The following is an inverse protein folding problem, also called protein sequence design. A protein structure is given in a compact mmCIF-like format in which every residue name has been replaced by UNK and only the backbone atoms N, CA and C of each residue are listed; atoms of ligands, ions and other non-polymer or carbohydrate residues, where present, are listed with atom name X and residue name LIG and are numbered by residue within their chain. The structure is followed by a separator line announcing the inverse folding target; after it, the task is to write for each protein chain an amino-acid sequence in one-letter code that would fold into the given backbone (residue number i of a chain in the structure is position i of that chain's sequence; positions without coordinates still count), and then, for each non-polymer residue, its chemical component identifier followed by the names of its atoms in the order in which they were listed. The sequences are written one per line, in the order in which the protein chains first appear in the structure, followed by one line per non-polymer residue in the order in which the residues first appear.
data_IF_093381073821
#
_entry.id   IF_093381073821
#
_cell.length_a   1.000
_cell.length_b   1.000
_cell.length_c   1.000
_cell.angle_alpha   90.00
_cell.angle_beta   90.00
_cell.angle_gamma   90.00
#
_symmetry.space_group_name_H-M   'P 1'
#
loop_
_entity.id
_entity.type
_entity.pdbx_description
1 polymer ?
#
# COMPACT_ATOMS: atom_id res chain seq x y z
N UNK A 1 -7.39 -7.75 4.03
CA UNK A 1 -6.43 -8.32 2.93
C UNK A 1 -5.42 -8.70 4.08
N UNK A 2 -4.90 -9.95 3.51
CA UNK A 2 -4.25 -10.62 4.65
C UNK A 2 -2.67 -10.54 3.86
N UNK A 3 -2.05 -11.51 3.09
CA UNK A 3 -0.98 -11.00 2.81
C UNK A 3 -0.55 -10.96 0.90
N UNK A 4 -0.24 -9.82 0.90
CA UNK A 4 0.48 -9.75 -0.53
C UNK A 4 1.17 -8.24 -0.54
N UNK A 5 0.63 -7.63 -1.72
CA UNK A 5 1.35 -6.26 -2.25
C UNK A 5 0.23 -5.38 -2.65
N UNK A 6 0.43 -4.22 -1.98
CA UNK A 6 -0.49 -2.73 -2.40
C UNK A 6 0.32 -2.60 -3.29
N UNK A 7 -0.19 -2.07 -4.49
CA UNK A 7 0.39 -1.56 -5.78
C UNK A 7 -0.13 -0.26 -5.95
N UNK A 8 0.85 1.17 -5.37
CA UNK A 8 0.47 2.33 -5.24
C UNK A 8 0.99 3.24 -6.08
N UNK A 9 0.49 3.80 -7.18
CA UNK A 9 0.54 4.76 -8.54
C UNK A 9 0.09 5.87 -7.88
N UNK A 10 1.37 7.09 -8.49
CA UNK A 10 0.96 8.13 -8.52
C UNK A 10 1.60 8.67 -10.13
N UNK A 11 1.21 10.29 -9.75
CA UNK A 11 1.82 10.86 -11.13
C UNK A 11 3.30 10.66 -10.90
N UNK A 12 4.27 11.10 -9.72
CA UNK A 12 5.73 10.78 -9.88
C UNK A 12 6.43 9.77 -9.55
N UNK A 13 5.08 8.52 -8.90
CA UNK A 13 6.58 7.55 -8.70
C UNK A 13 5.22 6.30 -8.63
N UNK A 14 5.91 5.10 -8.78
CA UNK A 14 4.88 3.26 -8.80
C UNK A 14 5.56 2.83 -7.38
N UNK A 15 5.18 2.34 -6.35
CA UNK A 15 6.30 1.58 -5.36
C UNK A 15 4.97 0.63 -4.99
N UNK A 16 5.55 -0.67 -4.46
CA UNK A 16 4.65 -1.38 -3.44
C UNK A 16 4.63 -1.19 -2.43
N UNK A 17 3.63 -1.46 -1.32
CA UNK A 17 3.89 -1.52 0.04
C UNK A 17 3.00 -3.30 0.41
N UNK A 18 4.61 -4.11 1.05
CA UNK A 18 4.22 -5.58 1.50
C UNK A 18 3.42 -5.23 2.59
N UNK A 19 2.57 -6.34 2.62
CA UNK A 19 1.51 -6.66 3.50
C UNK A 19 1.68 -8.08 3.80
N UNK A 20 1.67 -8.40 5.14
CA UNK A 20 2.20 -9.37 6.24
C UNK A 20 0.72 -9.31 7.20
N UNK A 21 0.20 -10.59 7.75
CA UNK A 21 -1.04 -10.47 8.77
C UNK A 21 -1.98 -9.09 8.66
N UNK A 22 -2.45 -8.53 7.29
CA UNK A 22 -3.09 -7.32 7.03
C UNK A 22 -2.53 -6.10 7.32
N UNK A 23 -0.96 -6.08 8.08
CA UNK A 23 -0.70 -5.08 7.98
C UNK A 23 1.07 -4.95 7.28
N UNK A 24 1.26 -3.60 6.82
CA UNK A 24 1.95 -2.82 5.76
C UNK A 24 3.90 -3.38 6.30
N UNK A 25 4.35 -4.23 6.15
CA UNK A 25 5.69 -4.29 6.69
C UNK A 25 6.78 -3.73 6.14
N UNK A 26 6.71 -3.27 4.65
CA UNK A 26 7.95 -2.90 4.14
C UNK A 26 7.09 -1.43 3.06
N UNK A 27 8.05 -1.24 3.02
CA UNK A 27 7.66 0.31 2.26
C UNK A 27 8.51 0.93 1.42
N UNK A 28 9.10 1.71 0.28
CA UNK A 28 9.48 2.59 0.06
C UNK A 28 9.60 3.60 0.69
N UNK A 29 11.24 4.30 0.86
CA UNK A 29 11.29 4.83 2.06
C UNK A 29 10.97 6.35 2.07
N UNK A 30 10.34 7.06 1.17
CA UNK A 30 9.21 8.02 1.38
C UNK A 30 7.73 7.59 1.47
N UNK A 31 7.61 6.35 1.47
CA UNK A 31 5.62 5.50 1.98
C UNK A 31 6.19 5.13 3.39
N UNK A 32 7.10 4.67 3.81
CA UNK A 32 7.64 4.10 5.02
C UNK A 32 6.78 4.81 6.17
N UNK A 33 7.11 6.59 6.23
CA UNK A 33 6.91 7.09 7.21
C UNK A 33 5.36 6.89 7.44
N UNK A 34 4.47 6.82 6.67
CA UNK A 34 2.93 7.11 6.23
C UNK A 34 2.65 5.33 6.33
N UNK A 35 3.02 4.75 5.71
CA UNK A 35 2.49 3.35 5.43
C UNK A 35 2.56 2.03 6.71
N UNK A 36 4.13 1.97 6.90
CA UNK A 36 4.75 1.33 7.66
C UNK A 36 3.64 0.66 9.22
N UNK A 37 3.48 -0.34 9.29
CA UNK A 37 2.95 -0.72 10.59
C UNK A 37 1.13 0.10 10.68
N UNK A 38 0.95 0.29 9.45
CA UNK A 38 -0.64 0.58 9.09
C UNK A 38 -1.66 -1.01 8.84
N UNK A 39 -2.69 -0.65 9.30
CA UNK A 39 -3.67 -1.88 8.23
C UNK A 39 -3.58 -1.48 6.94
N UNK A 40 -3.50 -2.47 6.28
CA UNK A 40 -3.32 -2.68 4.55
C UNK A 40 -4.53 -2.11 4.19
N UNK A 41 -5.73 -2.65 4.57
CA UNK A 41 -6.96 -1.71 4.23
C UNK A 41 -7.64 -0.46 4.47
N UNK A 42 -6.75 0.14 5.62
CA UNK A 42 -6.85 1.61 5.80
C UNK A 42 -6.32 2.26 4.92
N UNK A 43 -4.67 1.47 3.98
CA UNK A 43 -4.12 2.61 3.09
C UNK A 43 -4.46 2.40 2.30
N UNK A 44 -5.36 0.94 1.73
CA UNK A 44 -5.88 1.15 0.41
C UNK A 44 -7.13 1.88 0.03
N UNK A 45 -7.80 1.86 1.24
CA UNK A 45 -8.60 2.41 1.15
C UNK A 45 -8.63 3.95 1.13
N UNK A 46 -7.49 4.59 1.70
CA UNK A 46 -6.87 6.33 1.39
C UNK A 46 -6.69 6.31 0.07
N UNK A 47 -5.92 5.23 -0.59
CA UNK A 47 -5.36 5.34 -1.85
C UNK A 47 -6.84 5.63 -2.64
N UNK A 48 -8.00 4.75 -2.54
CA UNK A 48 -8.82 4.81 -3.33
C UNK A 48 -9.79 5.84 -3.65
N UNK A 49 -9.54 6.81 -2.22
CA UNK A 49 -10.54 8.03 -2.10
C UNK A 49 -9.56 9.17 -2.26
N UNK A 50 -8.01 8.90 -2.50
CA UNK A 50 -7.19 9.77 -3.03
C UNK A 50 -7.51 10.25 -4.37
N UNK A 51 -7.62 11.50 -4.73
CA UNK A 51 -7.39 11.67 -6.22
C UNK A 51 -5.97 12.14 -6.31
N UNK A 52 -5.56 11.36 -7.54
CA UNK A 52 -4.58 11.40 -8.35
C UNK A 52 -3.08 10.29 -7.50
N UNK A 53 -4.47 9.37 -7.34
CA UNK A 53 -3.66 7.84 -6.59
C UNK A 53 -4.12 6.78 -7.43
N UNK A 54 -3.78 5.45 -8.12
CA UNK A 54 -4.18 4.59 -8.72
C UNK A 54 -3.74 3.29 -7.15
N UNK A 55 -4.48 2.81 -6.69
CA UNK A 55 -4.05 1.43 -6.18
C UNK A 55 -5.10 0.18 -6.49
N UNK A 56 -3.64 -0.51 -6.39
CA UNK A 56 -4.23 -2.24 -6.69
C UNK A 56 -3.57 -3.14 -5.48
N UNK A 57 -4.59 -4.16 -4.89
CA UNK A 57 -4.37 -5.37 -4.59
C UNK A 57 -3.59 -6.78 -5.12
N UNK A 58 -3.12 -7.00 -5.08
CA UNK A 58 -1.77 -7.96 -5.55
C UNK A 58 -1.36 -8.96 -4.12
N UNK A 59 -2.90 -10.09 -4.46
CA UNK A 59 -2.30 -11.24 -3.13
C UNK A 59 -1.70 -11.74 -3.04
N UNK A 60 -1.09 -12.67 -2.13
CA UNK A 60 0.42 -13.66 -2.38
C UNK A 60 -0.03 -14.57 -3.01
N UNK A 61 0.50 -15.40 -3.39
CA UNK A 61 0.05 -16.66 -4.57
C UNK A 61 0.48 -17.64 -3.33
#
# INVERSE_FOLDING_TARGET
MRDGLIWWSTEKATFGLVVRDGVVVEAAPYARRWARGRRAEEVFQKGRESGGVSVEWIPEQ
#
